data_IF_230571776807
#
_entry.id   IF_230571776807
#
_cell.length_a   1.000
_cell.length_b   1.000
_cell.length_c   1.000
_cell.angle_alpha   90.00
_cell.angle_beta   90.00
_cell.angle_gamma   90.00
#
_symmetry.space_group_name_H-M   'P 1'
#
loop_
_entity.id
_entity.type
_entity.pdbx_description
1 polymer ?
#
# COMPACT_ATOMS: atom_id res chain seq x y z
N UNK A 1 -5.06 6.28 6.58
CA UNK A 1 -6.24 6.58 5.56
C UNK A 1 -6.31 7.88 4.70
N UNK A 2 -5.90 8.72 5.23
CA UNK A 2 -5.72 10.10 4.80
C UNK A 2 -5.22 10.60 3.13
N UNK A 3 -3.98 9.54 3.16
CA UNK A 3 -2.99 10.03 2.17
C UNK A 3 -4.03 9.44 0.65
N UNK A 4 -5.07 9.56 0.42
CA UNK A 4 -5.39 9.15 -1.00
C UNK A 4 -6.59 9.48 -1.17
N UNK A 5 -7.32 9.70 -2.23
CA UNK A 5 -8.32 10.19 -2.57
C UNK A 5 -9.17 9.31 -3.03
N UNK A 6 -9.42 8.96 -1.46
CA UNK A 6 -10.88 7.68 -1.67
C UNK A 6 -11.47 7.81 -0.19
N UNK A 7 -12.90 8.15 0.43
CA UNK A 7 -13.29 8.85 0.89
C UNK A 7 -14.54 7.70 1.52
N UNK A 8 -14.64 6.47 0.53
CA UNK A 8 -16.06 5.74 0.98
C UNK A 8 -16.45 5.47 2.31
N UNK A 9 -14.71 5.18 2.86
CA UNK A 9 -14.93 4.82 4.28
C UNK A 9 -14.93 5.79 5.65
N UNK A 10 -15.54 6.98 5.13
CA UNK A 10 -15.23 8.15 6.08
C UNK A 10 -16.42 8.01 6.57
N UNK A 11 -17.97 8.24 6.03
CA UNK A 11 -19.32 8.05 6.41
C UNK A 11 -19.31 7.30 7.86
N UNK A 12 -19.24 5.33 7.68
CA UNK A 12 -19.05 4.62 9.07
C UNK A 12 -18.02 5.09 10.07
N UNK A 13 -16.85 5.79 9.82
CA UNK A 13 -16.11 6.46 10.62
C UNK A 13 -16.73 7.18 11.47
N UNK A 14 -17.39 8.60 10.82
CA UNK A 14 -18.03 9.46 10.93
C UNK A 14 -18.84 9.41 12.48
N UNK A 15 -19.49 8.57 12.09
CA UNK A 15 -20.84 7.97 12.84
C UNK A 15 -20.76 7.32 13.65
N UNK A 16 -19.40 6.39 13.72
CA UNK A 16 -19.11 5.52 14.60
C UNK A 16 -18.64 6.67 15.79
N UNK A 17 -17.81 7.38 15.29
CA UNK A 17 -17.07 8.36 15.89
C UNK A 17 -18.06 9.36 17.17
N UNK A 18 -18.83 9.73 16.30
CA UNK A 18 -20.01 10.84 16.75
C UNK A 18 -20.48 9.85 18.45
N UNK A 19 -20.71 8.55 18.19
CA UNK A 19 -21.54 7.88 18.51
C UNK A 19 -20.60 7.68 20.28
N UNK A 20 -19.75 7.21 19.85
CA UNK A 20 -18.35 6.55 20.96
C UNK A 20 -16.63 7.23 21.04
N UNK A 21 -16.85 8.92 20.82
CA UNK A 21 -15.90 9.51 20.88
C UNK A 21 -15.15 9.86 21.97
N UNK A 22 -16.25 9.52 23.37
CA UNK A 22 -15.60 9.63 24.24
C UNK A 22 -15.20 8.16 25.28
N UNK A 23 -14.70 7.14 24.49
CA UNK A 23 -14.22 5.73 24.12
C UNK A 23 -13.15 5.30 23.41
N UNK A 24 -11.97 6.20 23.88
CA UNK A 24 -11.04 6.27 22.43
C UNK A 24 -10.25 4.49 22.08
N UNK A 25 -10.41 3.95 23.33
CA UNK A 25 -10.20 2.01 22.89
C UNK A 25 -11.28 1.22 21.81
N UNK A 26 -12.44 1.74 21.78
CA UNK A 26 -13.62 1.53 21.21
C UNK A 26 -13.32 2.00 19.81
N UNK A 27 -13.31 3.53 20.04
CA UNK A 27 -12.80 4.09 18.45
C UNK A 27 -11.69 3.68 17.62
N UNK A 28 -10.14 3.28 18.44
CA UNK A 28 -9.13 3.06 17.90
C UNK A 28 -9.45 1.59 17.59
N UNK A 29 -10.36 0.49 18.16
CA UNK A 29 -10.26 -1.05 17.51
C UNK A 29 -10.78 -0.74 16.05
N UNK A 30 -12.46 -0.32 15.88
CA UNK A 30 -13.20 0.52 15.24
C UNK A 30 -12.62 1.05 13.75
N UNK A 31 -11.31 1.64 13.81
CA UNK A 31 -10.68 2.19 12.71
C UNK A 31 -9.78 1.26 12.50
N UNK A 32 -9.09 0.06 13.36
CA UNK A 32 -8.49 -1.12 12.80
C UNK A 32 -9.02 -1.79 11.65
N UNK A 33 -10.10 -1.96 12.41
CA UNK A 33 -10.94 -3.31 11.83
C UNK A 33 -11.64 -2.28 10.65
N UNK A 34 -12.03 -1.34 10.34
CA UNK A 34 -12.23 -0.51 9.42
C UNK A 34 -11.75 0.07 8.12
N UNK A 35 -10.02 0.10 8.38
CA UNK A 35 -8.70 0.22 7.48
C UNK A 35 -8.82 -1.22 6.88
N UNK A 36 -8.93 -2.14 7.49
CA UNK A 36 -8.82 -3.71 6.92
C UNK A 36 -9.69 -3.88 5.95
N UNK A 37 -11.22 -3.59 5.80
CA UNK A 37 -11.97 -3.89 5.47
C UNK A 37 -12.49 -2.83 4.26
N UNK A 38 -11.97 -1.73 4.40
CA UNK A 38 -11.63 -0.32 3.84
C UNK A 38 -10.98 -1.12 2.61
N UNK A 39 -9.53 -1.49 2.90
CA UNK A 39 -8.13 -2.24 1.74
C UNK A 39 -8.80 -2.88 0.90
N UNK A 40 -9.62 -3.78 1.95
CA UNK A 40 -10.06 -4.99 1.24
C UNK A 40 -11.00 -4.96 0.10
N UNK A 41 -11.90 -4.13 0.14
CA UNK A 41 -12.86 -3.71 -0.40
C UNK A 41 -12.36 -3.23 -2.08
N UNK A 42 -11.24 -2.22 -1.32
CA UNK A 42 -10.66 -0.82 -2.20
C UNK A 42 -9.62 -1.68 -3.37
N UNK A 43 -9.16 -2.99 -2.61
CA UNK A 43 -8.52 -3.82 -3.56
C UNK A 43 -9.58 -5.46 -4.25
N UNK A 44 -10.24 -5.70 -3.91
CA UNK A 44 -10.72 -6.96 -4.67
C UNK A 44 -12.10 -6.32 -5.08
N UNK A 45 -13.03 -5.36 -4.61
CA UNK A 45 -14.43 -5.28 -4.90
C UNK A 45 -14.07 -4.20 -5.92
N UNK A 46 -14.05 -4.52 -7.18
CA UNK A 46 -13.67 -2.83 -8.27
C UNK A 46 -14.84 -2.19 -8.42
N UNK A 47 -16.00 -2.75 -7.97
CA UNK A 47 -17.50 -2.35 -7.83
C UNK A 47 -17.61 -1.04 -7.03
N UNK A 48 -18.35 0.31 -7.43
CA UNK A 48 -18.42 1.02 -6.33
C UNK A 48 -19.93 0.46 -5.75
N UNK A 49 -20.83 -0.18 -6.30
CA UNK A 49 -21.86 -0.46 -5.56
C UNK A 49 -21.70 -1.37 -4.31
N UNK A 50 -20.96 -1.91 -4.54
CA UNK A 50 -20.72 -3.62 -3.51
C UNK A 50 -19.98 -2.55 -2.50
N UNK A 51 -18.92 -1.42 -2.78
CA UNK A 51 -18.26 -1.43 -1.61
C UNK A 51 -19.55 -0.35 -0.82
N UNK A 52 -20.61 0.22 -1.48
CA UNK A 52 -21.56 0.95 -1.15
C UNK A 52 -22.52 0.67 -0.09
N UNK A 53 -22.81 -0.50 -0.37
CA UNK A 53 -23.41 -1.78 0.32
C UNK A 53 -23.14 -1.83 1.34
N UNK A 54 -21.70 -2.70 1.38
CA UNK A 54 -21.31 -2.70 2.57
C UNK A 54 -20.93 -1.88 3.84
N UNK A 55 -20.52 -0.73 3.04
CA UNK A 55 -20.35 0.40 4.04
C UNK A 55 -21.78 1.24 4.99
N UNK A 56 -22.67 0.48 3.79
CA UNK A 56 -24.20 1.18 4.35
C UNK A 56 -24.99 0.56 5.51
N UNK A 57 -24.79 -1.16 5.04
CA UNK A 57 -25.33 -1.83 6.52
C UNK A 57 -24.15 -1.56 7.30
N UNK A 58 -23.24 -1.47 7.16
CA UNK A 58 -22.01 -0.78 8.73
C UNK A 58 -22.49 -0.04 9.43
N UNK A 59 -23.08 1.31 8.60
CA UNK A 59 -23.91 2.73 9.30
C UNK A 59 -24.86 2.55 9.54
N UNK A 60 -26.01 1.19 9.23
CA UNK A 60 -27.07 0.83 9.70
C UNK A 60 -27.04 0.46 11.11
N UNK A 61 -25.95 -0.70 11.41
CA UNK A 61 -25.50 -1.14 12.50
C UNK A 61 -25.24 -0.28 13.87
N UNK A 62 -24.21 0.16 13.37
CA UNK A 62 -23.74 1.26 14.32
C UNK A 62 -25.10 2.18 15.17
N UNK A 63 -25.79 2.74 13.67
CA UNK A 63 -26.80 3.76 14.84
C UNK A 63 -28.00 3.06 15.16
N UNK A 64 -28.27 1.73 15.51
CA UNK A 64 -28.94 0.45 16.26
C UNK A 64 -28.28 1.64 18.12
N UNK A 65 -29.97 1.13 18.78
CA UNK A 65 -30.29 2.29 19.87
C UNK A 65 -29.01 1.16 21.03
N UNK A 66 -29.05 -0.17 20.80
CA UNK A 66 -28.86 -1.28 21.22
C UNK A 66 -27.23 -1.74 20.54
N UNK A 67 -26.64 -0.86 20.07
CA UNK A 67 -25.72 -1.40 20.00
C UNK A 67 -24.23 -0.39 20.37
N UNK A 68 -23.87 -1.57 21.50
CA UNK A 68 -22.73 -1.04 22.74
C UNK A 68 -21.56 -0.30 22.36
N UNK A 69 -21.02 -0.61 21.18
CA UNK A 69 -20.09 0.12 20.59
C UNK A 69 -19.15 -0.87 20.07
N UNK A 70 -18.87 -2.61 20.38
CA UNK A 70 -18.32 -3.29 20.06
C UNK A 70 -18.36 -3.77 18.63
N UNK A 71 -17.05 -3.65 17.89
CA UNK A 71 -16.88 -3.57 16.52
C UNK A 71 -16.82 -4.90 15.78
N UNK A 72 -16.39 -5.88 16.78
CA UNK A 72 -16.03 -7.21 16.59
C UNK A 72 -17.47 -7.94 16.52
N UNK A 73 -18.91 -7.31 16.83
CA UNK A 73 -20.11 -7.91 16.44
C UNK A 73 -20.87 -7.31 14.96
N UNK A 74 -19.93 -6.75 13.95
CA UNK A 74 -20.26 -6.27 13.42
C UNK A 74 -20.39 -6.84 12.12
N UNK A 75 -20.85 -8.05 11.78
CA UNK A 75 -21.04 -8.53 10.30
C UNK A 75 -19.82 -8.11 9.20
N UNK A 76 -20.61 -6.98 8.99
CA UNK A 76 -19.80 -6.14 7.75
C UNK A 76 -18.50 -5.73 8.26
N UNK A 77 -17.88 -6.17 9.04
CA UNK A 77 -15.97 -5.70 9.70
C UNK A 77 -15.49 -7.51 9.38
N UNK A 78 -16.22 -8.35 9.52
CA UNK A 78 -15.55 -9.43 9.32
C UNK A 78 -15.50 -10.12 7.70
N UNK A 79 -14.33 -10.71 7.65
CA UNK A 79 -13.52 -10.96 6.11
C UNK A 79 -13.42 -12.96 6.29
N UNK A 80 -14.51 -13.67 5.70
CA UNK A 80 -14.25 -15.20 5.21
C UNK A 80 -13.41 -15.10 4.79
N UNK A 81 -12.57 -16.80 5.32
CA UNK A 81 -11.88 -17.00 4.42
C UNK A 81 -11.36 -16.71 2.80
N UNK A 82 -12.41 -17.01 2.30
CA UNK A 82 -12.31 -16.50 1.43
C UNK A 82 -11.63 -15.19 0.31
N UNK A 83 -12.62 -14.35 1.42
CA UNK A 83 -12.22 -13.19 1.35
C UNK A 83 -10.89 -12.67 1.19
N UNK A 84 -10.23 -13.33 2.90
CA UNK A 84 -9.08 -13.31 3.33
C UNK A 84 -8.04 -13.87 2.08
N UNK A 85 -8.32 -14.46 1.36
CA UNK A 85 -7.43 -15.74 -0.19
C UNK A 85 -7.25 -14.96 -1.03
N UNK A 86 -8.60 -13.85 -1.45
CA UNK A 86 -8.51 -13.12 -2.50
C UNK A 86 -7.87 -11.78 -2.46
N UNK A 87 -7.76 -11.25 -1.13
CA UNK A 87 -7.17 -10.12 -0.51
C UNK A 87 -5.62 -10.44 -0.70
N UNK A 88 -4.94 -11.70 0.04
CA UNK A 88 -3.66 -11.65 -0.06
C UNK A 88 -3.08 -12.38 -1.40
N UNK A 89 -3.90 -12.88 -2.39
CA UNK A 89 -3.86 -12.78 -3.85
C UNK A 89 -3.90 -11.63 -4.90
N UNK A 90 -4.18 -10.49 -4.49
CA UNK A 90 -4.61 -9.10 -5.51
C UNK A 90 -3.27 -8.66 -4.87
N UNK A 91 -2.53 -8.57 -3.16
CA UNK A 91 -1.60 -8.42 -3.01
C UNK A 91 -0.33 -8.20 -3.08
N UNK A 92 -0.36 -9.57 -3.66
CA UNK A 92 0.70 -10.68 -4.32
C UNK A 92 0.89 -10.39 -5.64
N UNK A 93 -0.42 -9.78 -6.16
CA UNK A 93 -0.16 -9.57 -7.80
C UNK A 93 0.57 -8.03 -8.19
N UNK A 94 -0.40 -7.84 -9.70
CA UNK A 94 0.30 -6.50 -9.90
C UNK A 94 -0.79 -5.64 -9.37
N UNK A 95 0.21 -4.63 -8.65
CA UNK A 95 -0.16 -3.65 -7.68
C UNK A 95 -1.02 -2.38 -8.91
N UNK A 96 0.35 -1.87 -9.72
CA UNK A 96 0.82 -0.93 -10.09
C UNK A 96 -0.67 -0.64 -11.41
N UNK A 97 -0.74 -1.79 -12.20
CA UNK A 97 -1.69 -1.45 -13.30
C UNK A 97 -3.01 -2.23 -13.29
N UNK A 98 -3.09 -3.23 -11.92
CA UNK A 98 -4.16 -3.37 -12.18
C UNK A 98 -5.20 -2.95 -10.97
N UNK A 99 -4.01 -2.17 -9.80
CA UNK A 99 -4.94 -1.23 -9.31
C UNK A 99 -4.84 0.05 -8.95
N UNK A 100 -5.39 0.27 -9.86
CA UNK A 100 -4.67 2.29 -10.07
C UNK A 100 -5.29 3.21 -9.14
N UNK A 101 -6.60 2.41 -8.40
CA UNK A 101 -7.43 3.33 -6.76
C UNK A 101 -6.67 3.07 -6.18
N UNK A 102 -5.72 1.85 -5.66
CA UNK A 102 -5.35 1.49 -4.84
C UNK A 102 -4.23 1.84 -4.59
N UNK A 103 -3.11 1.47 -5.67
CA UNK A 103 -1.18 1.74 -5.36
C UNK A 103 -1.20 2.36 -4.64
N UNK A 104 -1.49 3.78 -4.97
CA UNK A 104 -0.74 5.01 -4.28
C UNK A 104 -0.70 4.62 -2.50
N UNK A 105 -2.19 4.31 -2.02
CA UNK A 105 -2.69 3.97 -0.86
C UNK A 105 -1.64 3.12 -0.06
N UNK A 106 -1.86 2.03 -1.01
CA UNK A 106 -1.26 0.48 -0.72
C UNK A 106 0.59 1.04 -0.06
N UNK A 107 1.18 1.71 -1.14
CA UNK A 107 2.54 2.10 -1.02
C UNK A 107 2.58 2.79 0.27
N UNK A 108 1.96 3.72 0.50
CA UNK A 108 1.99 5.02 1.54
C UNK A 108 1.80 4.10 2.83
N UNK A 109 0.37 3.24 2.90
CA UNK A 109 0.46 2.33 3.91
C UNK A 109 1.44 1.75 4.29
N UNK A 110 2.25 1.02 3.63
CA UNK A 110 3.10 0.16 3.63
C UNK A 110 4.59 0.83 4.00
N UNK A 111 5.06 1.84 3.24
CA UNK A 111 5.41 3.06 4.05
C UNK A 111 5.64 3.46 5.58
N UNK A 112 4.44 3.85 5.96
CA UNK A 112 4.34 3.85 7.49
C UNK A 112 4.35 3.11 7.79
N UNK A 113 4.27 1.67 8.26
CA UNK A 113 4.58 0.42 8.71
C UNK A 113 5.85 0.48 8.36
N UNK A 114 6.57 0.44 7.58
CA UNK A 114 8.31 0.20 7.32
C UNK A 114 9.21 1.18 8.20
N UNK A 115 8.41 2.27 8.28
CA UNK A 115 8.66 3.82 9.44
C UNK A 115 8.83 3.55 10.92
N UNK A 116 7.91 2.58 11.02
CA UNK A 116 7.68 2.19 13.00
C UNK A 116 6.58 3.15 13.44
N UNK A 117 5.91 4.07 12.65
CA UNK A 117 5.23 5.27 13.12
C UNK A 117 6.39 6.87 14.01
N UNK A 118 7.14 6.25 13.70
CA UNK A 118 7.96 7.13 14.59
C UNK A 118 8.24 8.73 14.03
N UNK A 119 7.88 8.69 12.73
CA UNK A 119 8.26 10.18 12.21
C UNK A 119 6.97 10.31 11.35
N UNK A 120 6.32 11.71 11.40
CA UNK A 120 5.23 12.09 11.25
C UNK A 120 5.57 12.33 9.83
N UNK A 121 5.43 11.63 8.40
CA UNK A 121 5.71 12.72 7.16
C UNK A 121 4.09 12.94 6.62
N UNK A 122 4.98 14.21 6.14
CA UNK A 122 4.04 15.03 4.92
C UNK A 122 3.86 14.30 3.59
N UNK A 123 3.36 13.00 3.33
CA UNK A 123 3.19 12.62 2.23
C UNK A 123 2.98 13.72 0.93
N UNK A 124 3.47 14.43 0.61
CA UNK A 124 2.86 15.78 -0.25
C UNK A 124 3.56 15.44 -1.35
N UNK A 125 3.13 15.57 -2.57
CA UNK A 125 3.89 15.56 -4.09
C UNK A 125 5.02 14.45 -3.88
N UNK A 126 4.62 13.38 -3.60
CA UNK A 126 4.72 12.23 -3.79
C UNK A 126 4.31 11.34 -5.41
N UNK A 127 5.22 10.73 -5.29
CA UNK A 127 4.77 9.79 -6.92
C UNK A 127 5.37 8.34 -6.53
N UNK A 128 4.49 7.34 -7.16
CA UNK A 128 5.33 5.75 -7.32
C UNK A 128 6.48 5.67 -8.11
N UNK A 129 7.26 5.59 -7.73
CA UNK A 129 8.62 5.17 -8.38
C UNK A 129 8.40 3.62 -8.31
N UNK A 130 8.82 3.13 -10.21
CA UNK A 130 9.35 1.90 -10.84
C UNK A 130 10.91 1.64 -10.36
N UNK A 131 11.13 0.93 -9.47
CA UNK A 131 12.38 0.58 -9.25
C UNK A 131 13.51 -0.12 -10.48
N UNK A 132 12.69 -1.37 -10.95
CA UNK A 132 13.24 -2.07 -12.26
C UNK A 132 11.61 -0.97 -13.43
N UNK A 133 12.54 -0.19 -14.08
CA UNK A 133 11.32 0.76 -14.84
C UNK A 133 10.47 0.13 -15.89
N UNK A 134 9.35 0.46 -16.08
CA UNK A 134 8.49 0.10 -17.33
C UNK A 134 8.87 -0.46 -18.59
N UNK A 135 9.96 0.47 -19.11
CA UNK A 135 10.49 1.07 -20.09
C UNK A 135 11.78 1.03 -20.13
N UNK A 136 13.14 -0.43 -20.18
CA UNK A 136 14.22 0.11 -19.91
C UNK A 136 14.58 0.84 -21.47
N UNK A 137 15.69 1.34 -20.69
CA UNK A 137 16.21 1.24 -22.50
C UNK A 137 16.91 0.17 -23.07
N UNK A 138 17.13 0.30 -24.26
CA UNK A 138 17.70 -0.96 -25.03
C UNK A 138 19.14 -1.44 -25.01
N UNK A 139 20.07 -1.23 -24.34
CA UNK A 139 21.24 -0.95 -24.07
C UNK A 139 21.49 -0.87 -22.31
N UNK A 140 19.91 -1.08 -21.44
CA UNK A 140 20.31 -0.81 -20.15
C UNK A 140 20.56 -2.17 -19.51
N UNK A 141 21.58 -2.17 -18.45
CA UNK A 141 21.59 -3.18 -17.45
C UNK A 141 20.26 -4.38 -16.96
N UNK A 142 19.11 -3.88 -17.08
CA UNK A 142 17.90 -4.10 -16.56
C UNK A 142 17.28 -5.37 -17.88
N UNK A 143 17.75 -5.56 -19.17
CA UNK A 143 17.50 -6.44 -20.02
C UNK A 143 18.36 -7.27 -20.11
N UNK A 144 19.60 -7.40 -18.86
CA UNK A 144 20.63 -8.64 -18.91
C UNK A 144 20.09 -9.26 -17.36
N UNK A 145 19.78 -8.14 -16.29
CA UNK A 145 18.98 -8.58 -15.29
C UNK A 145 18.03 -9.61 -15.46
N UNK A 146 17.37 -9.28 -16.17
CA UNK A 146 15.51 -9.44 -16.34
C UNK A 146 15.45 -9.98 -18.14
N UNK A 147 16.36 -11.19 -18.63
CA UNK A 147 16.17 -11.20 -19.60
C UNK A 147 14.95 -11.60 -20.58
N UNK A 148 14.25 -12.82 -19.65
CA UNK A 148 12.97 -13.12 -19.60
C UNK A 148 11.86 -12.25 -19.57
N UNK A 149 11.32 -12.14 -20.78
CA UNK A 149 10.04 -10.52 -20.75
C UNK A 149 9.19 -10.86 -19.65
N UNK A 150 8.76 -12.31 -19.53
CA UNK A 150 7.14 -12.87 -18.65
C UNK A 150 7.75 -12.54 -17.40
N UNK A 151 9.15 -13.10 -16.69
CA UNK A 151 9.86 -12.42 -15.80
C UNK A 151 9.86 -11.05 -15.22
N UNK A 152 10.40 -9.71 -16.10
CA UNK A 152 10.20 -9.63 -15.95
C UNK A 152 8.76 -7.96 -16.19
N UNK A 153 8.29 -8.29 -16.78
CA UNK A 153 6.99 -7.89 -16.71
C UNK A 153 6.01 -8.45 -15.47
N UNK A 154 6.20 -9.20 -15.08
CA UNK A 154 5.79 -9.68 -13.75
C UNK A 154 5.95 -9.14 -12.42
N UNK A 155 7.56 -8.92 -12.72
CA UNK A 155 8.25 -8.42 -11.63
C UNK A 155 7.90 -6.63 -11.50
N UNK A 156 7.69 -6.02 -12.49
CA UNK A 156 7.13 -4.37 -12.83
C UNK A 156 6.29 -3.50 -12.59
N UNK A 157 5.47 -4.22 -11.85
CA UNK A 157 4.42 -3.85 -11.24
C UNK A 157 3.60 -4.54 -9.94
N UNK A 158 4.50 -5.77 -9.22
CA UNK A 158 4.65 -5.64 -7.80
C UNK A 158 4.89 -4.61 -6.75
N UNK A 159 4.95 -5.02 -5.82
CA UNK A 159 5.07 -4.21 -3.89
C UNK A 159 6.07 -3.80 -4.06
N UNK A 160 7.43 -4.78 -4.42
CA UNK A 160 8.70 -5.09 -4.19
C UNK A 160 9.26 -4.36 -4.86
N UNK A 161 8.87 -3.62 -6.61
CA UNK A 161 9.67 -3.25 -7.25
C UNK A 161 8.92 -1.76 -7.02
N UNK A 162 7.86 -1.13 -6.41
CA UNK A 162 7.57 0.45 -6.12
C UNK A 162 7.91 0.50 -4.65
N UNK A 163 8.19 1.72 -4.90
CA UNK A 163 8.92 2.93 -3.60
C UNK A 163 7.61 4.19 -3.46
N UNK A 164 7.46 5.10 -2.58
CA UNK A 164 7.56 6.49 -2.93
C UNK A 164 8.37 7.08 -3.04
N UNK A 165 8.69 8.02 -4.05
CA UNK A 165 9.70 9.17 -4.45
C UNK A 165 8.89 10.75 -4.42
N UNK A 166 9.18 11.65 -4.01
CA UNK A 166 9.23 12.91 -4.18
C UNK A 166 9.40 12.96 -5.91
N UNK A 167 8.08 13.68 -6.50
CA UNK A 167 7.84 13.74 -7.69
C UNK A 167 9.16 15.02 -8.57
N UNK A 168 9.78 15.59 -7.67
CA UNK A 168 11.07 16.64 -8.32
C UNK A 168 12.41 15.55 -8.46
N UNK A 169 12.33 14.69 -7.93
CA UNK A 169 13.27 13.20 -8.22
C UNK A 169 13.48 12.31 -8.76
N UNK A 170 11.81 11.93 -9.31
CA UNK A 170 11.57 11.12 -10.13
C UNK A 170 12.11 11.21 -11.79
N UNK A 171 12.28 12.58 -12.56
CA UNK A 171 12.60 12.56 -14.06
C UNK A 171 14.04 12.46 -13.67
N UNK A 172 14.75 12.23 -12.57
CA UNK A 172 16.55 12.45 -12.60
C UNK A 172 16.25 10.65 -12.30
N UNK A 173 15.18 9.89 -12.43
CA UNK A 173 15.59 8.61 -12.12
C UNK A 173 15.30 7.92 -13.19
N UNK A 174 13.65 8.29 -13.38
CA UNK A 174 13.16 7.95 -15.21
C UNK A 174 13.50 6.46 -15.49
N UNK A 175 14.16 6.14 -16.44
CA UNK A 175 14.84 5.00 -16.69
C UNK A 175 16.26 4.38 -16.79
N UNK A 176 16.48 5.21 -15.97
CA UNK A 176 17.92 4.74 -15.97
C UNK A 176 18.23 3.35 -15.29
N UNK A 177 19.57 2.86 -15.05
CA UNK A 177 20.27 1.62 -14.42
C UNK A 177 20.01 2.08 -12.75
N UNK A 178 20.20 0.72 -12.29
CA UNK A 178 19.71 0.80 -10.67
C UNK A 178 20.69 1.59 -9.69
N UNK A 179 22.18 1.66 -10.68
CA UNK A 179 23.20 2.12 -9.94
C UNK A 179 22.92 3.61 -9.93
N UNK A 180 22.50 4.01 -10.68
CA UNK A 180 22.10 5.86 -11.32
C UNK A 180 20.72 5.93 -9.90
N UNK A 181 19.86 5.09 -10.38
CA UNK A 181 18.52 5.46 -9.62
C UNK A 181 19.28 5.39 -8.19
N UNK A 182 20.15 4.37 -7.67
CA UNK A 182 20.63 4.45 -6.14
C UNK A 182 21.25 6.06 -6.16
N UNK A 183 22.23 6.39 -7.04
CA UNK A 183 22.67 7.63 -6.61
C UNK A 183 21.29 9.00 -6.59
N UNK A 184 20.56 9.12 -7.28
CA UNK A 184 19.14 9.47 -7.29
C UNK A 184 18.49 10.01 -5.80
N UNK A 185 18.23 8.08 -5.56
CA UNK A 185 17.68 8.11 -3.84
C UNK A 185 18.39 8.62 -3.29
N UNK A 186 19.78 8.50 -2.97
CA UNK A 186 20.58 9.07 -1.77
C UNK A 186 21.41 10.05 -1.93
N UNK A 187 21.79 10.58 -3.11
CA UNK A 187 23.24 11.57 -3.18
C UNK A 187 22.42 12.65 -4.58
N UNK A 188 20.92 12.62 -4.86
CA UNK A 188 20.61 13.77 -5.63
C UNK A 188 20.87 15.23 -5.78
N UNK A 189 21.12 15.91 -6.61
CA UNK A 189 21.36 17.27 -6.63
C UNK A 189 21.66 17.74 -5.41
N UNK A 190 20.80 17.98 -4.64
CA UNK A 190 20.34 19.12 -3.49
C UNK A 190 20.96 18.02 -2.26
N UNK A 191 22.08 16.95 -2.21
CA UNK A 191 22.73 15.89 -1.34
C UNK A 191 21.97 15.85 -0.26
N UNK A 192 20.36 15.54 -0.45
CA UNK A 192 19.32 14.68 0.52
C UNK A 192 19.03 13.30 -0.10
N UNK A 193 19.03 12.70 0.98
CA UNK A 193 18.81 11.30 1.21
C UNK A 193 17.68 11.55 0.89
N UNK A 194 16.66 9.98 0.02
CA UNK A 194 15.17 10.32 0.40
C UNK A 194 14.41 9.69 1.75
N UNK A 195 13.83 10.10 2.70
CA UNK A 195 13.15 10.18 3.64
C UNK A 195 12.39 8.73 3.69
N UNK A 196 12.36 8.01 2.63
CA UNK A 196 11.36 7.14 2.46
C UNK A 196 11.68 5.93 3.32
N UNK A 197 11.45 4.93 4.02
CA UNK A 197 11.88 3.74 4.13
C UNK A 197 12.06 2.66 3.28
N UNK A 198 11.02 2.32 2.45
CA UNK A 198 11.13 1.28 1.69
C UNK A 198 12.23 1.32 0.38
N UNK A 199 12.78 3.12 0.50
CA UNK A 199 13.63 3.01 -0.82
C UNK A 199 15.36 3.21 0.55
N UNK A 200 15.33 3.43 1.79
CA UNK A 200 16.04 3.18 2.37
C UNK A 200 16.43 1.95 2.36
N UNK A 201 15.49 0.77 2.60
CA UNK A 201 15.95 -0.62 2.73
C UNK A 201 16.32 -0.74 0.92
N UNK A 202 17.24 0.08 0.39
CA UNK A 202 17.63 -0.29 -0.93
C UNK A 202 19.14 -0.04 -0.73
N UNK A 203 19.91 0.37 -0.03
CA UNK A 203 21.01 1.27 0.70
C UNK A 203 21.86 0.16 0.01
N UNK A 204 21.96 -1.13 0.73
CA UNK A 204 22.66 -2.54 0.84
C UNK A 204 22.40 -3.22 0.33
N UNK A 205 21.77 -2.92 -1.64
CA UNK A 205 21.37 -3.52 -2.18
C UNK A 205 22.24 -3.50 -3.51
N UNK A 206 23.13 -4.43 -3.90
CA UNK A 206 24.25 -4.19 -5.03
C UNK A 206 23.44 -4.21 -6.32
N UNK A 207 22.84 -4.85 -6.58
CA UNK A 207 22.11 -5.59 -8.04
C UNK A 207 20.52 -5.76 -7.60
N UNK A 208 19.79 -5.22 -8.63
CA UNK A 208 18.54 -5.72 -8.44
C UNK A 208 17.81 -7.03 -9.26
N UNK A 209 17.95 -8.48 -8.68
CA UNK A 209 17.85 -9.09 -9.52
C UNK A 209 16.11 -10.15 -8.85
N UNK A 210 15.42 -10.94 -9.76
CA UNK A 210 14.80 -11.59 -9.17
C UNK A 210 14.51 -12.06 -8.05
N UNK A 211 15.70 -12.68 -7.54
CA UNK A 211 15.80 -13.24 -5.86
C UNK A 211 15.70 -12.55 -5.05
N UNK A 212 16.24 -10.70 -5.41
CA UNK A 212 15.64 -9.65 -4.33
C UNK A 212 14.78 -9.38 -4.48
N UNK A 213 14.45 -9.39 -5.51
CA UNK A 213 12.81 -8.63 -5.51
C UNK A 213 11.82 -10.08 -4.63
N UNK A 214 11.69 -11.20 -4.85
CA UNK A 214 11.40 -12.59 -4.01
C UNK A 214 11.74 -12.16 -2.37
N UNK A 215 12.51 -11.80 -2.12
CA UNK A 215 13.15 -11.86 -0.62
C UNK A 215 12.57 -10.39 0.01
N UNK A 216 12.34 -9.54 -1.13
CA UNK A 216 11.77 -8.16 -0.61
C UNK A 216 10.60 -8.18 -0.05
N UNK A 217 9.85 -8.97 -1.96
CA UNK A 217 8.34 -9.03 -1.74
C UNK A 217 7.40 -9.91 -0.78
N UNK A 218 7.95 -10.89 -0.18
CA UNK A 218 7.64 -11.49 0.78
C UNK A 218 7.57 -10.97 2.08
N UNK A 219 8.78 -10.14 2.35
CA UNK A 219 9.05 -9.50 3.52
C UNK A 219 8.00 -8.49 3.64
N UNK A 220 7.62 -7.31 2.70
CA UNK A 220 6.57 -6.56 2.57
C UNK A 220 4.93 -6.99 2.79
N UNK A 221 4.86 -8.25 2.29
CA UNK A 221 3.55 -8.71 2.07
C UNK A 221 3.42 -9.42 3.99
N UNK A 222 4.23 -10.37 4.30
CA UNK A 222 4.48 -10.33 5.78
C UNK A 222 3.98 -9.57 6.53
N UNK A 223 5.04 -7.90 6.48
CA UNK A 223 4.07 -6.73 6.94
C UNK A 223 3.07 -6.44 6.71
N UNK A 224 1.98 -6.53 5.67
CA UNK A 224 0.79 -6.36 5.26
C UNK A 224 -0.05 -7.16 5.92
N UNK A 225 0.09 -8.70 5.48
CA UNK A 225 -0.46 -9.50 6.59
C UNK A 225 -0.94 -9.51 7.41
N UNK A 226 0.42 -9.39 8.24
CA UNK A 226 0.49 -9.31 9.79
C UNK A 226 -0.68 -8.06 10.10
N UNK A 227 -0.28 -6.79 9.86
CA UNK A 227 -0.91 -5.31 9.92
C UNK A 227 -2.48 -6.22 9.73
N UNK A 228 -2.93 -6.58 8.95
CA UNK A 228 -4.34 -6.69 8.82
C UNK A 228 -5.29 -8.07 8.77
N UNK A 229 -4.29 -8.73 9.55
CA UNK A 229 -4.50 -10.20 10.02
C UNK A 229 -5.32 -11.08 8.87
N UNK A 230 -3.94 -11.57 7.97
CA UNK A 230 -4.96 -11.84 6.76
C UNK A 230 -3.60 -13.57 7.09
N UNK A 231 -3.27 -13.43 7.91
CA UNK A 231 -2.33 -15.14 8.17
C UNK A 231 -3.22 -16.19 8.26
#
# INVERSE_FOLDING_TARGET
>A
MDAVDWKDWMPPALVYFKKFKSQPKLVSEFLKRLERVSYYLLITIGGFNARLEKFRSLIEAIQRDDFDGDSSKLEAMHLSDKEMKDFREALNGDIYSKLPKARAALVLSLEKLMNDQSAIFEYRNVQIEHILPQRPAKNSDWLTLFADQEIRDDWTHRIANLAPLYSRKNPAASNYDFNKKKEVYFFGKDNTTSPFALINNLRGVEVWTPEVLEKRQKMLLDKLYKHWELN
#
